data_IF_198010119808
#
_entry.id   IF_198010119808
#
_cell.length_a   1.000
_cell.length_b   1.000
_cell.length_c   1.000
_cell.angle_alpha   90.00
_cell.angle_beta   90.00
_cell.angle_gamma   90.00
#
_symmetry.space_group_name_H-M   'P 1'
#
loop_
_entity.id
_entity.type
_entity.pdbx_description
1 polymer ?
#
# COMPACT_ATOMS: atom_id res chain seq x y z
N UNK A 1 7.97 -19.36 -10.85
CA UNK A 1 8.89 -18.55 -9.85
C UNK A 1 8.33 -17.89 -8.54
N UNK A 2 7.15 -17.51 -8.99
CA UNK A 2 6.82 -16.74 -7.94
C UNK A 2 5.96 -17.67 -6.63
N UNK A 3 6.11 -18.55 -6.83
CA UNK A 3 5.34 -20.09 -6.11
C UNK A 3 5.92 -21.50 -5.92
N UNK A 4 6.13 -21.70 -7.55
CA UNK A 4 6.74 -23.51 -7.38
C UNK A 4 8.05 -23.19 -6.84
N UNK A 5 8.88 -22.15 -7.48
CA UNK A 5 10.34 -22.29 -7.55
C UNK A 5 10.97 -20.76 -7.31
N UNK A 6 10.14 -20.81 -6.14
CA UNK A 6 10.54 -19.43 -5.30
C UNK A 6 11.82 -19.23 -4.46
N UNK A 7 12.42 -20.80 -4.09
CA UNK A 7 13.62 -20.89 -3.37
C UNK A 7 14.58 -20.84 -4.15
N UNK A 8 14.83 -20.76 -5.50
CA UNK A 8 16.21 -20.06 -6.03
C UNK A 8 15.67 -18.35 -6.68
N UNK A 9 14.79 -18.49 -5.56
CA UNK A 9 14.65 -16.23 -6.84
C UNK A 9 14.87 -15.68 -4.74
N UNK A 10 15.56 -14.31 -4.84
CA UNK A 10 15.73 -13.36 -4.15
C UNK A 10 14.97 -12.39 -4.40
N UNK A 11 14.49 -11.15 -3.35
CA UNK A 11 13.98 -9.89 -3.94
C UNK A 11 15.09 -9.16 -4.90
N UNK A 12 14.81 -8.23 -5.77
CA UNK A 12 15.50 -7.53 -6.68
C UNK A 12 16.04 -6.58 -6.11
N UNK A 13 17.04 -6.57 -6.93
CA UNK A 13 17.97 -5.22 -6.86
C UNK A 13 17.39 -4.11 -5.80
N UNK A 14 16.20 -3.72 -6.30
CA UNK A 14 15.13 -2.51 -5.55
C UNK A 14 15.29 -2.84 -4.19
N UNK A 15 14.79 -3.84 -3.96
CA UNK A 15 14.43 -3.85 -2.30
C UNK A 15 15.92 -4.29 -1.29
N UNK A 16 16.74 -4.64 -2.32
CA UNK A 16 18.05 -4.81 -1.58
C UNK A 16 18.52 -3.35 -1.49
N UNK A 17 18.54 -2.44 -2.37
CA UNK A 17 18.71 -0.88 -2.39
C UNK A 17 17.79 -0.17 -1.23
N UNK A 18 16.76 -0.42 -1.52
CA UNK A 18 15.80 0.12 0.00
C UNK A 18 16.12 -0.10 1.17
N UNK A 19 17.03 -1.53 1.69
CA UNK A 19 17.41 -1.73 3.27
C UNK A 19 18.28 -0.54 3.33
N UNK A 20 19.20 0.82 2.78
CA UNK A 20 19.41 1.68 3.32
C UNK A 20 18.47 2.78 4.10
N UNK A 21 16.94 2.55 3.55
CA UNK A 21 16.49 3.44 4.06
C UNK A 21 15.57 2.97 5.10
N UNK A 22 15.04 1.07 4.78
CA UNK A 22 14.08 0.77 5.62
C UNK A 22 14.69 -0.23 6.74
N UNK A 23 15.86 -0.33 6.23
CA UNK A 23 16.44 -1.35 7.46
C UNK A 23 16.30 -2.76 6.67
N UNK A 24 16.46 -3.74 7.56
CA UNK A 24 16.02 -4.91 7.37
C UNK A 24 14.39 -5.69 8.03
N UNK A 25 13.84 -4.49 7.37
CA UNK A 25 12.34 -5.13 8.17
C UNK A 25 11.66 -6.20 6.89
N UNK A 26 10.62 -6.74 6.84
CA UNK A 26 9.73 -7.87 6.57
C UNK A 26 9.78 -7.31 4.82
N UNK A 27 9.84 -6.29 4.63
CA UNK A 27 9.86 -5.68 2.88
C UNK A 27 11.62 -6.43 2.11
N UNK A 28 12.07 -5.80 3.00
CA UNK A 28 13.59 -6.20 2.61
C UNK A 28 14.62 -7.26 3.23
N UNK A 29 14.26 -8.14 3.48
CA UNK A 29 15.13 -9.17 4.19
C UNK A 29 14.57 -10.29 3.49
N UNK A 30 15.89 -11.54 3.85
CA UNK A 30 15.37 -12.69 3.25
C UNK A 30 15.65 -13.75 4.19
N UNK A 31 15.51 -15.06 3.37
CA UNK A 31 15.08 -16.09 3.83
C UNK A 31 15.24 -16.42 5.19
N UNK A 32 15.60 -17.02 6.45
CA UNK A 32 15.22 -17.41 7.78
C UNK A 32 14.71 -16.09 8.38
N UNK A 33 15.61 -14.94 8.20
CA UNK A 33 14.87 -14.03 8.73
C UNK A 33 13.36 -13.13 8.17
N UNK A 34 13.46 -13.65 7.07
CA UNK A 34 12.48 -13.22 6.73
C UNK A 34 10.60 -13.78 6.96
N UNK A 35 11.24 -15.39 6.66
CA UNK A 35 9.78 -16.09 7.67
C UNK A 35 9.63 -16.25 9.02
N UNK A 36 10.76 -15.75 9.70
CA UNK A 36 10.36 -15.46 11.21
C UNK A 36 9.73 -14.10 11.58
N UNK A 37 9.87 -13.03 10.96
CA UNK A 37 9.62 -11.92 11.16
C UNK A 37 8.47 -12.05 10.42
N UNK A 38 7.63 -12.77 9.66
CA UNK A 38 6.56 -12.74 8.52
C UNK A 38 5.50 -13.58 10.06
N UNK A 39 5.92 -14.70 10.59
CA UNK A 39 5.44 -15.39 11.80
C UNK A 39 5.22 -14.68 12.70
N UNK A 40 6.50 -13.44 13.73
CA UNK A 40 5.65 -13.04 14.45
C UNK A 40 4.74 -11.52 14.18
N UNK A 41 5.13 -11.19 13.34
CA UNK A 41 3.92 -9.52 12.46
C UNK A 41 2.26 -10.35 12.15
N UNK A 42 2.42 -11.50 11.64
CA UNK A 42 0.83 -12.36 10.38
C UNK A 42 -0.06 -12.01 11.70
N UNK A 43 0.12 -12.37 13.21
CA UNK A 43 -1.25 -11.99 14.03
C UNK A 43 -1.77 -10.69 13.96
N UNK A 44 -1.13 -9.72 13.96
CA UNK A 44 -1.17 -8.46 13.63
C UNK A 44 -2.29 -7.86 12.78
N UNK A 45 -2.54 -9.27 10.95
CA UNK A 45 -3.12 -8.98 10.38
C UNK A 45 -4.22 -10.25 9.96
N UNK A 46 -4.66 -10.93 11.29
CA UNK A 46 -5.67 -11.40 11.27
C UNK A 46 -7.22 -11.01 10.98
N UNK A 47 -7.79 -11.41 10.47
CA UNK A 47 -9.23 -10.44 10.75
C UNK A 47 -9.89 -10.05 11.93
N UNK A 48 -9.96 -11.03 12.95
CA UNK A 48 -10.44 -10.08 14.31
C UNK A 48 -9.49 -8.82 14.97
N UNK A 49 -8.52 -8.72 14.51
CA UNK A 49 -7.81 -7.48 14.56
C UNK A 49 -8.29 -6.38 13.65
N UNK A 50 -7.92 -6.57 12.55
CA UNK A 50 -8.34 -5.96 10.85
C UNK A 50 -9.99 -5.16 11.20
N UNK A 51 -10.90 -6.54 12.33
CA UNK A 51 -12.17 -5.59 12.50
C UNK A 51 -11.92 -4.11 13.69
N UNK A 52 -10.89 -4.76 14.26
CA UNK A 52 -11.06 -3.24 15.58
C UNK A 52 -10.39 -2.52 15.01
N UNK A 53 -9.57 -2.40 13.52
CA UNK A 53 -8.82 -1.32 12.91
C UNK A 53 -10.03 -0.62 12.28
N UNK A 54 -10.96 -1.39 11.85
CA UNK A 54 -11.67 -0.54 10.82
C UNK A 54 -12.83 0.04 11.26
N UNK A 55 -13.14 0.47 12.73
CA UNK A 55 -13.46 1.44 13.03
C UNK A 55 -12.89 2.68 13.26
N UNK A 56 -11.27 3.14 13.54
CA UNK A 56 -10.70 3.85 13.00
C UNK A 56 -10.41 4.35 11.69
N UNK A 57 -10.55 3.12 10.54
CA UNK A 57 -10.62 3.34 9.12
C UNK A 57 -11.99 4.12 8.94
N UNK A 58 -13.29 3.62 9.40
CA UNK A 58 -14.05 5.04 9.01
C UNK A 58 -14.43 5.88 9.95
N UNK A 59 -13.76 5.99 11.12
CA UNK A 59 -13.65 7.07 12.25
C UNK A 59 -12.87 8.83 11.18
N UNK A 60 -11.54 8.64 10.89
CA UNK A 60 -10.72 8.72 10.48
C UNK A 60 -10.89 9.51 9.06
N UNK A 61 -11.75 8.69 8.11
CA UNK A 61 -12.72 9.04 6.88
C UNK A 61 -13.98 9.46 7.01
N UNK A 62 -14.04 9.65 8.20
CA UNK A 62 -15.50 10.61 8.51
C UNK A 62 -15.25 12.11 9.39
N UNK A 63 -13.96 11.81 9.64
CA UNK A 63 -13.17 13.31 9.54
C UNK A 63 -13.11 14.14 8.31
N UNK A 64 -12.26 13.53 7.68
CA UNK A 64 -11.85 13.92 6.15
C UNK A 64 -13.49 14.60 5.36
N UNK A 65 -14.03 13.69 5.39
CA UNK A 65 -15.07 13.80 4.77
C UNK A 65 -16.19 14.57 5.41
N UNK A 66 -16.42 15.04 6.32
CA UNK A 66 -16.68 16.23 7.15
C UNK A 66 -16.11 17.18 7.23
N UNK A 67 -15.09 17.68 6.95
CA UNK A 67 -13.81 18.79 6.52
C UNK A 67 -14.40 19.51 5.17
N UNK A 68 -14.95 18.52 4.04
CA UNK A 68 -15.21 18.55 2.58
C UNK A 68 -16.33 19.81 2.88
N UNK A 69 -16.26 20.74 2.30
CA UNK A 69 -17.23 21.76 1.74
C UNK A 69 -18.14 21.40 0.14
N UNK A 70 -19.26 21.93 0.02
CA UNK A 70 -19.40 21.21 -1.77
C UNK A 70 -19.13 22.69 -2.70
N UNK A 71 -18.41 21.91 -3.74
CA UNK A 71 -17.79 22.92 -4.24
C UNK A 71 -16.13 22.75 -4.11
N UNK A 72 -15.46 21.63 -3.43
CA UNK A 72 -14.30 22.48 -2.76
C UNK A 72 -13.12 22.02 -3.94
N UNK A 73 -12.51 22.32 -4.17
CA UNK A 73 -11.39 22.08 -5.10
C UNK A 73 -10.15 21.59 -4.12
N UNK A 74 -9.70 19.96 -4.53
CA UNK A 74 -8.66 19.49 -3.67
C UNK A 74 -7.78 18.48 -4.55
N UNK A 75 -6.34 18.24 -4.30
CA UNK A 75 -5.95 17.31 -4.49
C UNK A 75 -5.97 16.06 -3.84
N UNK A 76 -6.80 15.12 -4.63
CA UNK A 76 -7.02 13.63 -3.73
C UNK A 76 -6.15 12.96 -3.42
N UNK A 77 -5.19 13.33 -4.24
CA UNK A 77 -3.90 12.07 -4.01
C UNK A 77 -3.24 12.64 -2.57
N UNK A 78 -3.42 13.98 -2.37
CA UNK A 78 -2.78 14.60 -1.17
C UNK A 78 -3.44 14.31 -0.05
N UNK A 79 -4.55 14.54 -0.15
CA UNK A 79 -5.69 14.28 0.94
C UNK A 79 -5.82 12.37 1.36
N UNK A 80 -5.44 11.27 -0.04
CA UNK A 80 -5.55 10.30 0.03
C UNK A 80 -4.65 9.55 1.29
N UNK A 81 -3.17 10.40 0.62
CA UNK A 81 -2.40 9.91 1.46
C UNK A 81 -2.01 10.57 2.78
N UNK A 82 -2.64 11.54 3.17
CA UNK A 82 -2.77 12.20 4.68
C UNK A 82 -3.96 11.46 5.34
N UNK A 83 -5.19 10.60 4.61
CA UNK A 83 -5.74 10.25 5.62
C UNK A 83 -5.36 8.66 5.77
N UNK A 84 -4.99 8.08 4.57
CA UNK A 84 -3.96 6.19 5.27
C UNK A 84 -2.98 6.91 6.18
N UNK A 85 -1.86 7.65 5.93
CA UNK A 85 -1.02 7.78 7.01
C UNK A 85 -1.85 7.82 8.50
N UNK A 86 -2.28 8.48 8.73
CA UNK A 86 -3.15 8.87 9.69
C UNK A 86 -4.17 7.27 10.43
N UNK A 87 -4.57 6.72 9.64
CA UNK A 87 -5.05 5.41 9.64
C UNK A 87 -3.96 4.05 9.99
N UNK A 88 -3.16 4.34 9.45
CA UNK A 88 -1.75 3.65 9.28
C UNK A 88 -1.15 3.95 10.96
N UNK A 89 -1.07 5.20 11.22
CA UNK A 89 -0.82 5.87 12.16
C UNK A 89 -1.43 5.23 13.55
N UNK A 90 -2.68 4.93 13.26
CA UNK A 90 -3.83 4.91 14.56
C UNK A 90 -3.29 3.31 14.93
N UNK A 91 -3.82 2.26 13.90
CA UNK A 91 -3.75 0.86 14.03
C UNK A 91 -3.06 0.22 14.06
N UNK A 92 -1.85 0.80 13.41
CA UNK A 92 -0.56 0.26 13.83
C UNK A 92 0.15 0.73 14.73
N UNK A 93 0.42 1.68 15.69
CA UNK A 93 1.13 2.35 16.30
C UNK A 93 0.40 2.50 17.42
N UNK A 94 -0.82 2.87 17.30
CA UNK A 94 -1.84 4.07 18.46
C UNK A 94 -1.28 5.12 18.54
N UNK A 95 -0.63 5.48 17.17
CA UNK A 95 -0.04 6.67 17.24
C UNK A 95 -0.90 7.94 16.59
N UNK A 96 -1.56 8.81 17.43
CA UNK A 96 -2.12 10.14 16.78
C UNK A 96 -0.99 11.12 16.00
N UNK A 97 -0.79 10.79 14.73
CA UNK A 97 0.16 11.37 14.15
C UNK A 97 -0.40 12.37 12.86
N UNK A 98 -1.77 12.49 13.13
CA UNK A 98 -2.98 13.12 11.81
C UNK A 98 -2.43 14.89 12.18
N UNK A 99 -1.61 15.82 13.40
CA UNK A 99 -0.92 16.53 13.45
C UNK A 99 0.26 16.50 12.66
N UNK A 100 1.05 15.69 12.60
CA UNK A 100 2.01 15.46 12.78
C UNK A 100 2.49 14.83 10.80
N UNK A 101 0.82 14.25 10.21
CA UNK A 101 1.31 13.73 9.03
C UNK A 101 1.60 14.71 7.73
N UNK A 102 1.20 16.00 7.99
CA UNK A 102 2.26 17.00 6.98
C UNK A 102 3.65 16.43 6.90
N UNK A 103 4.39 16.72 8.01
CA UNK A 103 5.91 16.48 8.36
C UNK A 103 6.48 14.93 7.89
N UNK A 104 5.38 14.24 8.38
CA UNK A 104 6.01 12.77 8.21
C UNK A 104 6.00 12.32 6.70
N UNK A 105 4.51 12.82 6.02
CA UNK A 105 4.66 12.97 4.09
C UNK A 105 5.58 13.18 3.91
N UNK A 106 6.14 14.95 4.11
CA UNK A 106 7.30 15.54 3.49
C UNK A 106 8.47 14.68 3.76
N UNK A 107 8.53 14.19 5.14
CA UNK A 107 9.94 13.13 5.56
C UNK A 107 9.81 11.95 4.35
N UNK A 108 8.85 11.15 4.03
CA UNK A 108 8.53 10.17 3.15
C UNK A 108 8.93 10.71 1.79
N UNK A 109 8.33 11.60 1.00
CA UNK A 109 8.30 12.35 0.00
C UNK A 109 10.13 12.50 -0.24
N UNK A 110 10.81 12.86 0.61
CA UNK A 110 12.05 13.66 0.82
C UNK A 110 13.17 12.01 0.35
N UNK A 111 12.90 11.15 1.08
CA UNK A 111 13.45 9.51 1.30
C UNK A 111 12.99 9.03 0.14
N UNK A 112 11.67 8.83 -0.62
CA UNK A 112 11.22 8.52 -1.97
C UNK A 112 12.49 9.01 -3.13
N UNK A 113 12.60 10.73 -2.71
CA UNK A 113 12.71 11.42 -4.11
C UNK A 113 14.26 10.60 -4.15
N UNK A 114 15.09 10.64 -3.29
CA UNK A 114 16.31 9.90 -3.29
C UNK A 114 16.32 8.28 -3.33
N UNK A 115 15.57 7.78 -3.18
CA UNK A 115 15.48 6.55 -3.20
C UNK A 115 15.93 5.96 -5.13
N UNK A 116 14.93 6.78 -5.51
CA UNK A 116 15.85 7.20 -7.35
C UNK A 116 16.77 7.28 -7.40
N UNK A 117 17.59 7.67 -7.06
CA UNK A 117 18.97 8.08 -7.47
C UNK A 117 20.09 6.97 -6.60
N UNK A 118 19.25 6.38 -5.59
CA UNK A 118 19.85 4.86 -5.52
C UNK A 118 20.01 3.70 -6.67
N UNK A 119 18.99 3.66 -7.45
CA UNK A 119 18.61 2.91 -8.81
C UNK A 119 19.62 3.52 -9.31
N UNK A 120 20.27 4.69 -9.37
CA UNK A 120 21.40 4.77 -10.59
C UNK A 120 22.40 3.94 -10.79
N UNK A 121 23.27 3.69 -11.63
CA UNK A 121 24.82 3.23 -11.65
C UNK A 121 25.77 4.17 -10.97
N UNK A 122 27.07 3.16 -10.60
CA UNK A 122 27.81 4.18 -9.46
C UNK A 122 26.71 5.01 -7.74
N UNK A 123 25.51 4.50 -7.56
CA UNK A 123 24.62 5.02 -6.87
C UNK A 123 25.40 4.94 -5.27
N UNK A 124 26.35 4.23 -5.07
CA UNK A 124 26.92 3.87 -4.22
C UNK A 124 28.02 5.42 -4.05
N UNK A 125 28.58 5.52 -5.12
CA UNK A 125 29.27 7.04 -5.06
C UNK A 125 28.78 8.31 -5.01
N UNK A 126 27.73 8.22 -5.67
CA UNK A 126 26.94 9.00 -5.60
C UNK A 126 25.96 9.58 -3.94
N UNK A 127 25.78 8.76 -3.61
CA UNK A 127 25.11 8.94 -2.03
C UNK A 127 26.18 9.26 -1.27
N UNK A 128 27.52 8.93 -1.33
CA UNK A 128 28.40 10.11 -0.13
C UNK A 128 28.70 11.73 -0.67
N UNK A 129 28.22 11.93 -1.85
CA UNK A 129 28.18 13.10 -2.36
C UNK A 129 27.54 13.96 -1.18
N UNK A 130 27.74 14.91 -1.03
CA UNK A 130 27.14 16.54 -0.35
C UNK A 130 25.80 16.95 -0.99
N UNK A 131 25.12 16.43 -2.21
CA UNK A 131 24.14 16.71 -2.82
C UNK A 131 22.82 16.77 -2.32
N UNK A 132 22.14 18.23 -2.83
CA UNK A 132 21.29 18.75 -1.50
C UNK A 132 20.22 17.71 -1.61
N UNK A 133 19.92 17.27 -2.58
CA UNK A 133 18.59 15.47 -2.99
C UNK A 133 18.80 14.81 -1.53
N UNK A 134 20.63 14.38 -1.40
CA UNK A 134 20.39 13.71 -0.13
C UNK A 134 20.88 13.93 0.57
N UNK A 135 21.08 15.55 1.04
CA UNK A 135 20.86 16.09 2.23
C UNK A 135 20.03 16.21 2.50
N UNK A 136 18.73 16.00 1.80
CA UNK A 136 17.38 16.15 1.68
C UNK A 136 16.76 14.72 2.39
N UNK A 137 17.12 13.40 1.91
CA UNK A 137 16.60 12.08 2.12
C UNK A 137 17.45 12.12 3.23
N UNK A 138 18.46 12.16 3.60
CA UNK A 138 19.17 11.82 5.09
C UNK A 138 18.59 12.64 6.36
N UNK A 139 18.24 13.71 6.04
CA UNK A 139 17.37 14.58 7.04
C UNK A 139 15.56 13.89 7.23
N UNK A 140 14.97 13.57 6.20
CA UNK A 140 13.91 12.97 6.01
C UNK A 140 14.01 11.74 7.25
N UNK A 141 14.82 10.67 6.43
CA UNK A 141 14.97 9.68 7.10
C UNK A 141 15.58 9.57 8.63
N UNK A 142 16.29 10.42 9.13
CA UNK A 142 16.57 11.05 10.40
C UNK A 142 15.13 11.37 11.24
N UNK A 143 14.04 11.79 10.32
CA UNK A 143 12.78 12.35 11.15
C UNK A 143 12.29 10.98 11.30
N UNK A 144 12.14 10.33 10.43
CA UNK A 144 11.25 9.05 10.63
C UNK A 144 11.87 8.05 11.69
N UNK A 145 12.88 8.32 11.80
CA UNK A 145 14.25 7.13 12.90
C UNK A 145 13.59 7.82 14.06
N UNK A 146 13.65 9.30 14.30
CA UNK A 146 13.42 9.67 15.34
C UNK A 146 12.15 9.18 16.23
N UNK A 147 10.80 9.63 15.01
CA UNK A 147 9.34 9.28 15.20
C UNK A 147 9.40 8.05 15.72
N UNK A 148 10.11 7.12 15.10
CA UNK A 148 9.89 5.28 15.38
C UNK A 148 10.58 5.15 16.58
N UNK A 149 11.24 5.77 16.77
CA UNK A 149 11.82 5.02 18.11
C UNK A 149 11.60 6.09 19.33
N UNK A 150 11.06 7.07 19.33
CA UNK A 150 9.93 7.46 20.45
C UNK A 150 8.76 7.13 20.63
N UNK A 151 7.81 6.61 19.37
CA UNK A 151 7.10 5.47 19.75
C UNK A 151 7.42 4.51 20.33
N UNK A 152 8.72 3.26 20.18
CA UNK A 152 9.23 2.61 20.73
C UNK A 152 9.35 2.90 22.38
N UNK A 153 10.36 3.72 22.59
CA UNK A 153 10.41 4.63 24.08
C UNK A 153 9.70 4.07 24.68
N UNK A 154 8.36 5.52 24.27
CA UNK A 154 7.09 5.27 24.95
C UNK A 154 6.41 4.21 25.22
N UNK A 155 6.29 3.01 24.86
CA UNK A 155 6.13 1.71 24.73
C UNK A 155 6.94 1.35 25.83
N UNK A 156 8.05 1.12 25.89
CA UNK A 156 8.94 0.30 26.69
C UNK A 156 8.61 1.06 27.97
N UNK A 157 8.28 1.94 27.96
CA UNK A 157 8.02 3.14 29.52
C UNK A 157 6.73 2.62 29.97
N UNK A 158 5.99 2.45 29.22
CA UNK A 158 4.81 2.06 29.54
C UNK A 158 4.04 0.76 28.95
N UNK A 159 4.63 -0.08 29.24
CA UNK A 159 4.01 -1.64 28.41
C UNK A 159 2.38 -2.29 28.94
N UNK A 160 1.68 -1.75 27.65
CA UNK A 160 0.57 -1.83 27.73
C UNK A 160 0.31 -2.74 26.45
N UNK A 161 -1.01 -3.29 26.01
CA UNK A 161 -1.29 -3.96 25.21
C UNK A 161 -2.06 -2.94 24.88
N UNK A 162 -1.71 -2.03 23.71
CA UNK A 162 -2.59 -1.12 22.74
C UNK A 162 -3.42 -1.85 21.85
N UNK A 163 -3.46 -3.07 21.96
CA UNK A 163 -4.10 -3.84 20.94
C UNK A 163 -3.59 -3.58 19.01
N UNK A 164 -2.14 -2.93 18.65
CA UNK A 164 -1.85 -2.31 17.82
C UNK A 164 -0.32 -3.30 17.42
N UNK A 165 -0.10 -3.24 15.98
CA UNK A 165 0.92 -4.04 15.60
C UNK A 165 1.96 -3.66 16.46
N UNK A 166 2.36 -2.59 16.75
CA UNK A 166 3.64 -2.61 17.33
C UNK A 166 3.88 -3.08 18.73
N UNK A 167 2.64 -3.31 19.78
CA UNK A 167 2.17 -3.80 21.43
C UNK A 167 2.70 -5.28 20.77
N UNK A 168 2.06 -5.91 19.61
CA UNK A 168 1.93 -7.41 19.28
C UNK A 168 3.43 -7.49 19.32
N UNK A 169 4.66 -6.94 18.48
CA UNK A 169 5.71 -6.83 17.78
C UNK A 169 6.54 -7.02 19.09
N UNK A 170 6.75 -6.10 20.01
CA UNK A 170 7.63 -5.56 21.23
C UNK A 170 7.40 -7.28 22.44
N UNK A 171 6.20 -8.07 22.42
CA UNK A 171 5.90 -9.02 23.44
C UNK A 171 6.30 -10.13 22.65
N UNK A 172 6.08 -10.52 21.24
CA UNK A 172 6.31 -11.60 20.55
C UNK A 172 7.98 -12.41 20.57
N UNK A 173 7.78 -13.12 20.75
CA UNK A 173 8.92 -13.91 21.34
C UNK A 173 9.12 -15.29 19.77
N UNK A 174 9.91 -15.24 19.62
CA UNK A 174 10.29 -16.91 19.24
C UNK A 174 10.67 -18.06 20.17
N UNK A 175 10.96 -19.33 18.96
CA UNK A 175 10.80 -20.42 19.55
C UNK A 175 11.41 -20.60 20.99
N UNK A 176 12.87 -19.88 20.56
CA UNK A 176 13.90 -19.59 21.70
C UNK A 176 13.56 -18.50 22.47
N UNK A 177 12.73 -18.09 22.69
CA UNK A 177 12.54 -17.09 23.45
C UNK A 177 13.16 -16.02 23.25
N UNK A 178 13.47 -15.75 22.49
CA UNK A 178 14.15 -14.22 21.80
C UNK A 178 13.24 -13.29 21.45
N UNK A 179 13.16 -12.10 22.04
CA UNK A 179 12.30 -11.27 21.20
C UNK A 179 12.93 -10.11 20.51
N UNK A 180 12.20 -9.24 19.94
CA UNK A 180 12.92 -8.20 18.46
C UNK A 180 13.97 -7.10 19.25
N UNK A 181 14.91 -6.74 18.97
CA UNK A 181 15.65 -5.69 19.45
C UNK A 181 15.11 -4.38 18.97
N UNK A 182 15.18 -3.52 19.20
CA UNK A 182 14.56 -2.39 19.01
C UNK A 182 14.85 -1.34 17.61
N UNK A 183 16.27 -2.47 17.47
CA UNK A 183 16.47 -1.75 15.88
C UNK A 183 15.73 -2.22 15.29
N UNK A 184 15.15 -4.06 14.83
CA UNK A 184 14.01 -4.84 14.46
C UNK A 184 12.90 -4.01 14.41
N UNK A 185 12.46 -3.73 15.88
CA UNK A 185 11.50 -3.25 15.87
C UNK A 185 11.11 -1.95 14.83
N UNK A 186 12.16 -1.02 15.01
CA UNK A 186 12.39 0.25 13.97
C UNK A 186 12.12 -0.21 12.47
N UNK A 187 12.70 -1.15 11.95
CA UNK A 187 12.74 -1.40 10.82
C UNK A 187 11.71 -2.35 10.26
N UNK A 188 10.95 -2.66 11.19
CA UNK A 188 9.84 -3.45 10.82
C UNK A 188 8.62 -2.38 10.61
N UNK A 189 8.51 -1.50 11.59
CA UNK A 189 7.67 -0.61 12.06
C UNK A 189 7.65 0.54 10.61
N UNK A 190 9.02 1.03 10.36
CA UNK A 190 9.19 1.57 9.11
C UNK A 190 8.90 1.14 7.60
N UNK A 191 8.83 -0.69 7.42
CA UNK A 191 8.33 -0.94 6.53
C UNK A 191 6.90 -0.77 6.21
N UNK A 192 6.38 -1.40 7.43
CA UNK A 192 4.75 -1.14 7.56
C UNK A 192 4.07 -0.21 7.79
N UNK A 193 4.64 0.83 7.83
CA UNK A 193 4.23 2.55 8.18
C UNK A 193 4.14 2.99 6.39
N UNK A 194 5.50 2.75 6.01
CA UNK A 194 5.83 3.08 4.50
C UNK A 194 5.05 2.23 3.23
N UNK A 195 4.55 0.70 3.90
CA UNK A 195 3.65 0.19 2.74
C UNK A 195 2.24 0.33 2.93
N UNK A 196 2.00 0.09 4.18
CA UNK A 196 0.43 0.33 4.21
C UNK A 196 -0.21 1.60 4.09
N UNK A 197 0.48 2.87 3.85
CA UNK A 197 -0.37 4.25 3.86
C UNK A 197 0.26 4.37 2.11
N UNK A 198 1.29 4.46 1.59
CA UNK A 198 1.17 4.91 0.19
C UNK A 198 0.62 3.87 -0.83
N UNK A 199 0.45 2.58 -0.44
CA UNK A 199 -0.30 1.96 -1.33
C UNK A 199 -1.62 2.18 -1.45
N UNK A 200 -2.00 2.14 -0.35
CA UNK A 200 -3.65 2.69 -0.53
C UNK A 200 -4.53 4.03 -0.48
N UNK A 201 -3.39 4.95 -0.55
CA UNK A 201 -3.34 6.41 -0.79
C UNK A 201 -3.42 6.22 -2.70
N UNK A 202 -2.60 5.68 -3.14
CA UNK A 202 -2.63 5.38 -4.86
C UNK A 202 -3.24 4.79 -5.28
N UNK A 203 -4.20 3.63 -4.29
CA UNK A 203 -5.02 2.58 -4.97
C UNK A 203 -6.52 3.67 -4.82
N UNK A 204 -6.80 4.94 -4.07
CA UNK A 204 -8.38 5.17 -3.96
C UNK A 204 -7.70 6.81 -4.36
N UNK A 205 -7.03 6.99 -4.98
CA UNK A 205 -6.88 8.12 -5.72
C UNK A 205 -6.98 7.42 -6.79
N UNK A 206 -6.33 6.73 -7.31
CA UNK A 206 -7.13 5.79 -8.38
C UNK A 206 -8.51 5.42 -8.70
N UNK A 207 -9.33 5.28 -7.75
CA UNK A 207 -10.79 4.93 -7.68
C UNK A 207 -11.36 6.15 -8.21
N UNK A 208 -11.16 6.98 -7.54
CA UNK A 208 -11.68 8.44 -7.31
C UNK A 208 -11.44 9.16 -8.91
N UNK A 209 -10.35 8.76 -9.39
CA UNK A 209 -10.29 8.81 -11.03
C UNK A 209 -10.92 8.33 -11.86
N UNK A 210 -11.09 6.81 -12.01
CA UNK A 210 -11.88 5.95 -12.66
C UNK A 210 -13.41 6.34 -12.32
N UNK A 211 -13.77 6.27 -11.63
CA UNK A 211 -15.38 6.71 -10.65
C UNK A 211 -15.36 7.78 -11.79
N UNK A 212 -14.67 9.31 -11.52
CA UNK A 212 -15.21 10.59 -12.02
C UNK A 212 -15.16 10.17 -13.68
N UNK A 213 -14.97 9.26 -14.44
CA UNK A 213 -14.89 8.82 -16.17
C UNK A 213 -16.09 7.87 -16.11
N UNK A 214 -16.20 7.13 -15.39
CA UNK A 214 -17.62 6.49 -15.45
C UNK A 214 -18.96 6.73 -14.53
N UNK A 215 -19.17 7.41 -15.05
CA UNK A 215 -20.61 7.56 -14.28
C UNK A 215 -21.62 6.41 -13.62
N UNK A 216 -21.83 5.43 -14.92
CA UNK A 216 -23.21 4.38 -14.58
C UNK A 216 -22.24 3.53 -13.41
N UNK A 217 -20.75 2.88 -13.56
CA UNK A 217 -20.48 2.28 -12.43
C UNK A 217 -19.92 3.77 -11.18
N UNK A 218 -19.89 4.71 -11.07
CA UNK A 218 -19.95 5.68 -9.60
C UNK A 218 -21.49 5.64 -9.07
N UNK A 219 -22.72 5.44 -10.29
CA UNK A 219 -23.99 5.78 -9.71
C UNK A 219 -24.37 4.30 -9.05
N UNK A 220 -23.80 3.25 -9.52
CA UNK A 220 -23.99 1.93 -9.07
C UNK A 220 -23.45 1.49 -7.29
N UNK A 221 -22.33 2.29 -7.52
CA UNK A 221 -21.75 2.36 -6.06
C UNK A 221 -22.25 3.75 -5.03
N UNK A 222 -22.66 4.65 -5.89
CA UNK A 222 -23.52 5.23 -4.98
C UNK A 222 -25.05 4.79 -4.68
N UNK A 223 -25.68 3.68 -5.32
CA UNK A 223 -27.05 3.10 -4.38
C UNK A 223 -26.14 1.68 -3.75
N UNK A 224 -25.54 1.11 -3.77
CA UNK A 224 -24.77 0.35 -2.84
C UNK A 224 -24.62 1.09 -1.50
N UNK A 225 -23.62 2.13 -1.80
CA UNK A 225 -23.86 2.66 -0.10
C UNK A 225 -24.53 3.44 0.48
N UNK A 226 -25.72 4.17 -0.48
CA UNK A 226 -26.96 4.68 0.19
C UNK A 226 -27.77 3.28 0.89
N UNK A 227 -28.28 2.25 0.35
CA UNK A 227 -28.58 1.33 0.55
C UNK A 227 -28.52 0.63 2.03
N UNK A 228 -27.34 0.89 2.47
CA UNK A 228 -26.50 0.79 3.82
C UNK A 228 -27.18 1.44 5.20
N UNK A 229 -27.95 3.23 4.52
CA UNK A 229 -28.78 3.41 6.08
C UNK A 229 -27.83 4.23 6.82
N UNK A 230 -26.95 3.82 7.07
CA UNK A 230 -26.10 3.98 7.69
C UNK A 230 -24.28 4.05 7.68
N UNK A 231 -23.33 4.81 8.79
CA UNK A 231 -21.97 4.24 8.09
C UNK A 231 -21.48 3.33 8.19
N UNK A 232 -20.72 3.09 7.54
CA UNK A 232 -20.19 1.76 6.69
C UNK A 232 -19.77 1.27 7.91
N UNK A 233 -19.35 0.05 8.37
CA UNK A 233 -19.00 -0.70 9.27
C UNK A 233 -17.85 -2.08 8.76
N UNK A 234 -17.02 -2.60 9.58
CA UNK A 234 -16.49 -3.77 9.09
C UNK A 234 -17.70 -5.16 9.06
N UNK A 235 -18.26 -5.44 9.46
CA UNK A 235 -19.67 -5.79 9.46
C UNK A 235 -20.56 -5.89 8.23
N UNK A 236 -20.25 -4.51 7.58
CA UNK A 236 -21.07 -4.20 6.31
C UNK A 236 -20.54 -4.64 4.84
N UNK A 237 -19.39 -5.17 5.23
CA UNK A 237 -18.23 -5.42 4.15
C UNK A 237 -18.82 -6.39 2.99
N UNK A 238 -19.87 -7.61 3.63
CA UNK A 238 -20.19 -8.38 2.58
C UNK A 238 -21.03 -7.79 1.58
N UNK A 239 -21.67 -6.78 2.30
CA UNK A 239 -23.28 -5.92 1.77
C UNK A 239 -22.16 -4.55 0.36
N UNK A 240 -20.82 -4.15 0.29
CA UNK A 240 -20.22 -3.29 -0.31
C UNK A 240 -19.70 -4.25 -1.26
N UNK A 241 -20.80 -5.14 -1.48
CA UNK A 241 -19.56 -5.86 -2.65
C UNK A 241 -19.14 -5.29 -4.16
N UNK A 242 -20.18 -4.30 -4.37
CA UNK A 242 -19.63 -3.53 -6.01
C UNK A 242 -18.42 -2.62 -5.74
N UNK A 243 -18.63 -2.00 -4.63
CA UNK A 243 -17.74 -1.21 -4.02
C UNK A 243 -16.24 -1.94 -4.42
N UNK A 244 -16.46 -3.05 -3.59
CA UNK A 244 -14.62 -4.15 -3.93
C UNK A 244 -14.90 -4.08 -4.93
N UNK A 245 -15.50 -4.43 -5.98
CA UNK A 245 -16.00 -4.66 -7.98
C UNK A 245 -14.85 -3.33 -8.54
N UNK A 246 -15.02 -2.35 -7.69
CA UNK A 246 -14.48 -0.86 -7.88
C UNK A 246 -13.09 -1.21 -7.83
N UNK A 247 -12.62 -1.72 -6.44
CA UNK A 247 -11.61 -1.67 -6.15
C UNK A 247 -10.85 -2.31 -6.81
N UNK A 248 -11.38 -3.85 -6.94
CA UNK A 248 -10.10 -4.52 -7.70
C UNK A 248 -10.16 -4.18 -9.12
N UNK A 249 -11.13 -3.89 -9.96
CA UNK A 249 -10.83 -3.23 -11.18
C UNK A 249 -9.81 -1.88 -11.21
N UNK A 250 -9.90 -1.32 -10.02
CA UNK A 250 -9.30 -0.10 -9.62
C UNK A 250 -7.47 -0.37 -9.55
N UNK A 251 -7.61 -1.60 -9.00
CA UNK A 251 -6.21 -2.42 -8.70
C UNK A 251 -6.00 -3.32 -9.75
N UNK A 252 -6.54 -3.88 -10.92
CA UNK A 252 -6.17 -3.98 -11.90
C UNK A 252 -5.51 -2.82 -13.46
N UNK A 253 -6.15 -2.03 -13.18
CA UNK A 253 -6.03 -1.20 -13.92
C UNK A 253 -4.90 -0.13 -13.39
N UNK A 254 -4.58 0.33 -12.62
CA UNK A 254 -3.79 1.14 -11.65
C UNK A 254 -3.28 0.34 -10.63
N UNK A 255 -1.95 -1.09 -10.51
CA UNK A 255 -1.68 -1.69 -9.35
C UNK A 255 -0.83 -0.78 -8.51
N UNK A 256 -0.78 -0.50 -7.54
CA UNK A 256 -0.30 0.25 -6.78
C UNK A 256 1.58 -0.40 -7.02
N UNK A 257 1.49 -1.83 -6.45
CA UNK A 257 2.52 -2.37 -6.84
C UNK A 257 2.70 -2.80 -7.87
N UNK A 258 2.98 -2.37 -8.97
CA UNK A 258 3.16 -2.36 -10.90
C UNK A 258 4.03 -3.33 -11.28
N UNK A 259 4.53 -3.87 -10.85
CA UNK A 259 5.99 -4.72 -11.08
C UNK A 259 6.71 -5.67 -9.29
N UNK A 260 7.13 -6.88 -9.84
CA UNK A 260 7.82 -7.07 -8.97
C UNK A 260 9.20 -7.71 -9.44
N UNK A 261 10.17 -7.43 -8.73
CA UNK A 261 11.87 -7.91 -8.99
C UNK A 261 11.78 -9.46 -8.52
N UNK A 262 12.54 -10.10 -9.14
CA UNK A 262 13.59 -11.43 -8.46
C UNK A 262 14.57 -11.72 -8.70
N UNK A 263 15.70 -11.98 -8.39
CA UNK A 263 16.71 -12.30 -8.35
C UNK A 263 16.97 -13.63 -8.87
N UNK A 264 17.64 -14.18 -9.53
CA UNK A 264 17.88 -15.98 -9.64
C UNK A 264 19.18 -15.86 -8.92
N UNK A 265 19.03 -16.75 -8.13
CA UNK A 265 20.49 -17.54 -7.47
C UNK A 265 21.10 -18.65 -8.02
N UNK A 266 20.58 -19.43 -8.22
CA UNK A 266 21.43 -20.51 -9.10
C UNK A 266 20.53 -20.19 -11.11
N UNK A 267 21.51 -20.93 -11.74
CA UNK A 267 20.76 -21.13 -13.40
C UNK A 267 18.66 -21.75 -13.15
N UNK A 268 18.44 -20.71 -13.46
CA UNK A 268 17.07 -21.38 -13.88
C UNK A 268 16.22 -21.07 -15.59
N UNK A 269 15.46 -22.91 -15.53
CA UNK A 269 14.97 -22.79 -17.05
C UNK A 269 13.22 -21.81 -16.67
N UNK A 270 13.32 -21.05 -18.15
CA UNK A 270 12.23 -19.81 -17.57
C UNK A 270 11.73 -20.31 -19.13
N UNK A 271 10.52 -21.30 -19.56
CA UNK A 271 10.60 -21.39 -20.93
C UNK A 271 11.26 -21.94 -21.43
N UNK A 272 11.45 -21.63 -22.73
CA UNK A 272 12.62 -21.40 -23.45
C UNK A 272 14.36 -20.69 -23.34
N UNK A 273 13.81 -20.44 -22.39
CA UNK A 273 14.67 -19.11 -21.65
C UNK A 273 15.73 -19.77 -20.86
N UNK A 274 17.29 -20.07 -20.48
CA UNK A 274 18.03 -20.18 -19.56
C UNK A 274 18.35 -18.91 -18.97
N UNK A 275 18.19 -18.92 -17.95
CA UNK A 275 18.25 -17.85 -17.28
C UNK A 275 19.53 -18.24 -16.59
N UNK A 276 21.01 -17.33 -16.21
CA UNK A 276 22.24 -17.19 -15.62
C UNK A 276 21.99 -17.00 -14.18
N UNK A 277 23.12 -17.27 -12.74
CA UNK A 277 22.89 -17.29 -11.46
C UNK A 277 22.73 -15.09 -11.57
N UNK A 278 22.18 -14.84 -10.85
CA UNK A 278 21.98 -13.45 -10.68
C UNK A 278 21.23 -12.34 -11.38
N UNK A 279 20.88 -13.41 -12.58
CA UNK A 279 19.47 -12.52 -13.45
C UNK A 279 18.29 -12.09 -13.07
N UNK A 280 17.94 -10.51 -13.34
CA UNK A 280 16.94 -9.79 -12.42
C UNK A 280 15.60 -10.34 -13.46
N UNK A 281 14.84 -10.92 -13.21
CA UNK A 281 13.17 -11.29 -13.81
C UNK A 281 12.48 -10.14 -12.87
N UNK A 282 11.98 -9.06 -13.79
CA UNK A 282 10.79 -8.85 -13.39
C UNK A 282 9.16 -9.02 -13.96
N UNK A 283 8.57 -8.90 -12.82
CA UNK A 283 6.96 -9.70 -13.37
C UNK A 283 5.96 -8.50 -13.38
N UNK A 284 5.27 -8.27 -14.04
CA UNK A 284 4.89 -6.81 -13.79
C UNK A 284 3.07 -6.96 -13.92
N UNK A 285 2.63 -6.48 -12.75
CA UNK A 285 1.22 -6.29 -12.53
C UNK A 285 0.42 -5.86 -13.59
N UNK A 286 0.89 -4.69 -14.22
CA UNK A 286 0.55 -3.53 -14.70
C UNK A 286 0.14 -4.27 -16.18
N UNK A 287 1.36 -4.92 -16.54
CA UNK A 287 1.25 -5.73 -18.28
C UNK A 287 0.35 -6.99 -17.85
N UNK A 288 -0.06 -7.50 -16.73
CA UNK A 288 -0.20 -8.97 -16.91
C UNK A 288 -1.93 -8.59 -16.87
N UNK A 289 -2.23 -7.84 -15.62
CA UNK A 289 -3.27 -7.31 -15.38
C UNK A 289 -4.34 -6.63 -16.91
N UNK A 290 -3.38 -6.55 -18.02
CA UNK A 290 -4.08 -6.02 -19.15
C UNK A 290 -4.00 -6.68 -20.62
N UNK A 291 -3.61 -7.89 -20.14
CA UNK A 291 -3.33 -9.16 -21.37
C UNK A 291 -4.49 -9.53 -21.84
N UNK A 292 -4.90 -9.19 -22.89
CA UNK A 292 -6.12 -9.88 -23.34
C UNK A 292 -6.84 -10.99 -23.81
N UNK A 293 -5.60 -11.69 -23.62
CA UNK A 293 -5.98 -13.42 -23.31
C UNK A 293 -6.79 -13.44 -22.53
N UNK A 294 -6.70 -12.63 -21.18
CA UNK A 294 -7.62 -13.20 -19.79
C UNK A 294 -8.49 -11.77 -19.49
N UNK A 295 -8.80 -10.44 -19.94
CA UNK A 295 -9.68 -9.50 -19.47
C UNK A 295 -9.69 -9.44 -20.93
N UNK A 296 -10.80 -9.38 -21.14
CA UNK A 296 -11.42 -8.22 -22.93
C UNK A 296 -11.63 -6.94 -22.65
N UNK A 297 -11.42 -6.22 -24.05
CA UNK A 297 -11.26 -4.91 -23.81
C UNK A 297 -10.40 -4.33 -22.32
N UNK A 298 -9.14 -4.57 -22.45
CA UNK A 298 -8.39 -4.87 -20.88
C UNK A 298 -8.06 -3.13 -20.48
N UNK A 299 -8.20 -2.34 -21.30
CA UNK A 299 -8.15 -0.98 -21.29
C UNK A 299 -9.71 -0.38 -20.60
N UNK A 300 -10.68 -0.77 -20.81
CA UNK A 300 -12.03 -0.55 -20.06
C UNK A 300 -12.09 -0.61 -18.37
N UNK A 301 -12.68 0.14 -17.75
CA UNK A 301 -12.68 0.14 -16.50
C UNK A 301 -13.77 -0.23 -16.62
N UNK A 302 -14.27 -2.09 -15.98
CA UNK A 302 -15.50 -2.42 -15.58
C UNK A 302 -16.01 -3.56 -15.00
N UNK A 303 -16.07 -2.98 -13.67
CA UNK A 303 -16.37 -3.90 -11.92
C UNK A 303 -16.68 -5.04 -12.71
N UNK A 304 -18.07 -5.18 -13.35
CA UNK A 304 -18.39 -6.26 -13.75
C UNK A 304 -17.85 -7.61 -13.97
N UNK A 305 -16.44 -7.34 -14.23
CA UNK A 305 -15.28 -8.61 -14.42
C UNK A 305 -15.22 -9.34 -13.35
N UNK A 306 -15.59 -8.65 -11.63
CA UNK A 306 -15.35 -9.16 -10.66
C UNK A 306 -16.36 -9.60 -9.76
N UNK A 307 -17.55 -10.16 -10.80
CA UNK A 307 -18.68 -11.22 -10.65
C UNK A 307 -18.02 -12.75 -9.95
N UNK A 308 -18.66 -13.29 -9.55
CA UNK A 308 -18.23 -14.24 -8.79
C UNK A 308 -17.92 -15.38 -10.10
N UNK A 309 -18.98 -15.10 -11.18
CA UNK A 309 -18.78 -15.64 -12.57
C UNK A 309 -18.01 -15.40 -13.16
N UNK A 310 -17.29 -14.34 -13.74
CA UNK A 310 -16.36 -13.49 -14.48
C UNK A 310 -14.74 -14.17 -13.88
N UNK A 311 -14.99 -14.37 -12.81
CA UNK A 311 -13.81 -14.47 -12.02
C UNK A 311 -13.52 -15.76 -12.06
N UNK A 312 -14.17 -16.94 -12.37
CA UNK A 312 -14.17 -18.50 -12.11
C UNK A 312 -13.77 -18.97 -13.52
N UNK A 313 -13.80 -18.05 -14.40
CA UNK A 313 -13.66 -17.75 -16.12
C UNK A 313 -11.89 -17.98 -15.89
N UNK A 314 -11.61 -17.00 -15.39
CA UNK A 314 -10.24 -17.01 -15.50
C UNK A 314 -8.90 -17.91 -14.45
N UNK A 315 -8.01 -18.22 -15.54
CA UNK A 315 -6.78 -18.74 -14.95
C UNK A 315 -6.38 -18.39 -13.29
N UNK A 316 -6.13 -18.95 -12.37
CA UNK A 316 -5.47 -18.50 -11.55
C UNK A 316 -3.97 -17.57 -11.77
N UNK A 317 -3.45 -16.50 -11.05
CA UNK A 317 -2.59 -15.65 -11.25
C UNK A 317 -2.45 -14.72 -12.12
N UNK A 318 -4.22 -14.72 -13.42
CA UNK A 318 -4.19 -13.71 -14.27
C UNK A 318 -4.30 -12.52 -13.33
N UNK A 319 -4.53 -12.33 -12.41
CA UNK A 319 -4.93 -11.00 -11.33
C UNK A 319 -4.32 -11.79 -9.91
N UNK A 320 -2.89 -10.66 -10.10
CA UNK A 320 -2.17 -11.02 -8.53
C UNK A 320 -1.68 -9.29 -7.84
N UNK A 321 -2.42 -8.94 -7.34
CA UNK A 321 -1.92 -7.60 -7.15
C UNK A 321 -1.18 -7.64 -5.88
N UNK A 322 -0.99 -8.31 -4.88
CA UNK A 322 -0.49 -8.44 -3.65
C UNK A 322 0.60 -9.52 -4.00
N UNK A 323 0.94 -9.70 -4.97
CA UNK A 323 2.14 -10.98 -4.90
C UNK A 323 1.80 -12.28 -4.84
N UNK A 324 2.94 -12.92 -5.27
CA UNK A 324 2.31 -15.01 -5.07
C UNK A 324 3.34 -15.35 -4.07
N UNK A 325 3.01 -16.39 -3.23
CA UNK A 325 3.73 -17.49 -3.03
C UNK A 325 4.44 -17.02 -1.06
N UNK A 326 5.30 -17.47 -0.73
CA UNK A 326 5.76 -17.37 0.80
C UNK A 326 5.41 -15.44 0.87
N UNK A 327 6.16 -14.75 -0.03
CA UNK A 327 6.25 -13.13 0.42
C UNK A 327 5.07 -12.32 -0.90
N UNK A 328 3.62 -13.20 -0.14
CA UNK A 328 2.46 -12.39 -0.70
C UNK A 328 2.34 -11.46 0.14
N UNK A 329 1.55 -10.26 0.12
CA UNK A 329 1.37 -8.74 0.75
C UNK A 329 0.84 -9.63 2.14
N UNK A 330 1.39 -8.75 3.35
CA UNK A 330 0.92 -9.73 4.62
C UNK A 330 -0.07 -8.65 4.93
N UNK A 331 -0.05 -7.56 4.70
CA UNK A 331 -1.20 -6.50 5.27
C UNK A 331 -2.61 -6.64 3.64
N UNK A 332 -2.41 -7.80 2.81
CA UNK A 332 -3.87 -7.77 1.63
C UNK A 332 -5.23 -7.43 2.55
N UNK A 333 -5.20 -8.85 3.60
CA UNK A 333 -7.02 -8.02 4.14
C UNK A 333 -6.97 -7.01 4.53
N UNK A 334 -5.85 -6.03 5.24
CA UNK A 334 -5.92 -4.97 5.85
C UNK A 334 -6.14 -4.04 4.64
N UNK A 335 -5.23 -3.63 3.69
CA UNK A 335 -5.66 -3.03 1.97
C UNK A 335 -7.22 -3.13 1.28
N UNK A 336 -7.52 -4.25 1.55
CA UNK A 336 -9.13 -4.55 1.06
C UNK A 336 -10.16 -4.04 2.12
N UNK A 337 -9.51 -3.93 3.25
CA UNK A 337 -10.95 -3.53 4.41
C UNK A 337 -10.58 -1.46 4.40
N UNK A 338 -9.37 -1.38 4.42
CA UNK A 338 -9.24 -0.13 4.08
C UNK A 338 -9.80 0.36 2.66
N UNK A 339 -9.34 0.58 2.04
CA UNK A 339 -9.83 0.52 0.17
C UNK A 339 -11.46 0.93 0.63
N UNK A 340 -11.85 -0.36 0.78
CA UNK A 340 -13.57 -0.74 0.56
C UNK A 340 -14.30 0.87 1.45
N UNK A 341 -14.04 0.66 2.69
CA UNK A 341 -14.45 1.17 3.64
C UNK A 341 -14.43 3.05 3.55
N UNK A 342 -13.38 2.86 3.21
CA UNK A 342 -12.74 4.42 2.62
C UNK A 342 -13.44 5.06 1.70
N UNK A 343 -13.46 4.25 1.12
CA UNK A 343 -14.09 4.83 -0.12
C UNK A 343 -15.77 4.60 -0.43
N UNK A 344 -16.44 3.77 0.57
CA UNK A 344 -17.66 3.56 0.81
C UNK A 344 -17.80 4.76 1.89
N UNK A 345 -17.37 5.28 2.73
CA UNK A 345 -17.44 6.06 3.46
C UNK A 345 -17.87 7.59 3.10
N UNK A 346 -16.75 7.73 2.11
CA UNK A 346 -16.55 9.56 1.56
C UNK A 346 -17.94 9.62 0.30
N UNK A 347 -17.49 8.22 -0.22
CA UNK A 347 -18.62 8.41 -1.05
C UNK A 347 -20.02 8.34 -1.28
N UNK A 348 -20.80 8.26 0.61
CA UNK A 348 -21.85 8.48 1.20
C UNK A 348 -22.56 9.76 1.13
N UNK A 349 -21.30 10.63 1.33
CA UNK A 349 -21.63 12.20 0.87
C UNK A 349 -21.26 12.94 -0.69
N UNK A 350 -20.17 12.28 -0.83
CA UNK A 350 -19.22 13.38 -1.98
C UNK A 350 -19.67 12.81 -3.10
N UNK A 351 -19.73 13.43 -4.45
CA UNK A 351 -19.15 13.00 -5.74
C UNK A 351 -17.70 13.56 -6.05
N UNK A 352 -16.74 13.45 -7.15
CA UNK A 352 -15.59 14.02 -7.01
C UNK A 352 -16.21 14.02 -9.16
N UNK A 353 -14.99 15.20 -9.14
CA UNK A 353 -14.91 15.65 -10.56
C UNK A 353 -13.92 15.91 -10.87
N UNK A 354 -13.57 15.53 -11.50
CA UNK A 354 -11.87 16.00 -12.60
C UNK A 354 -11.84 17.62 -12.80
N UNK A 355 -10.77 18.03 -11.63
CA UNK A 355 -10.85 19.39 -12.36
C UNK A 355 -10.75 19.85 -13.71
N UNK A 356 -10.89 21.12 -14.55
CA UNK A 356 -10.55 21.06 -15.67
C UNK A 356 -8.96 21.31 -15.78
N UNK A 357 -8.76 21.25 -17.20
CA UNK A 357 -7.46 21.56 -17.81
C UNK A 357 -6.16 20.96 -17.18
N UNK A 358 -6.46 20.05 -15.91
CA UNK A 358 -5.22 19.16 -15.29
C UNK A 358 -4.33 18.02 -16.07
N UNK A 359 -3.14 17.75 -16.27
CA UNK A 359 -3.06 17.02 -17.04
C UNK A 359 -2.26 15.65 -16.33
N UNK A 360 -2.96 14.47 -16.28
CA UNK A 360 -3.02 13.06 -15.43
C UNK A 360 -1.89 12.29 -16.19
N UNK A 361 -1.15 11.94 -15.71
CA UNK A 361 0.00 11.04 -16.59
C UNK A 361 0.59 10.26 -15.28
N UNK A 362 0.69 8.81 -15.28
CA UNK A 362 1.40 7.51 -14.41
C UNK A 362 2.62 8.09 -13.93
N UNK A 363 2.99 8.15 -12.98
CA UNK A 363 4.92 7.89 -12.38
C UNK A 363 5.13 6.88 -11.66
N UNK A 364 5.41 5.69 -12.48
CA UNK A 364 6.11 4.68 -11.64
C UNK A 364 7.51 5.01 -11.04
N UNK A 365 7.02 5.24 -9.78
CA UNK A 365 8.23 5.19 -8.90
C UNK A 365 8.34 3.57 -7.93
N UNK A 366 8.35 3.69 -6.42
CA UNK A 366 8.31 3.01 -5.75
C UNK A 366 7.02 1.92 -6.02
N UNK A 367 6.27 3.20 -6.07
CA UNK A 367 4.49 2.57 -6.50
C UNK A 367 4.19 3.68 -7.37
N UNK A 368 2.55 3.35 -8.34
CA UNK A 368 2.56 3.80 -9.66
C UNK A 368 1.34 4.43 -8.82
N UNK A 369 2.29 6.13 -8.93
CA UNK A 369 1.29 7.12 -8.97
C UNK A 369 0.92 8.17 -9.72
N UNK A 370 -0.21 9.13 -9.17
CA UNK A 370 -0.18 10.44 -10.59
C UNK A 370 0.90 10.79 -10.72
N UNK A 371 1.48 11.58 -11.66
CA UNK A 371 3.15 12.50 -11.78
C UNK A 371 2.42 13.82 -11.32
N UNK A 372 1.66 14.69 -11.28
CA UNK A 372 0.89 15.55 -10.84
C UNK A 372 0.28 16.14 -9.82
N UNK A 373 -0.07 15.31 -8.96
CA UNK A 373 -1.19 14.95 -8.33
C UNK A 373 -2.30 14.95 -8.88
N UNK A 374 -3.62 14.69 -8.07
CA UNK A 374 -4.87 14.54 -9.13
C UNK A 374 -5.89 15.47 -8.29
N UNK A 375 -6.23 16.80 -8.65
CA UNK A 375 -7.14 17.95 -8.74
C UNK A 375 -8.55 17.09 -9.00
N UNK A 376 -9.45 17.91 -8.14
CA UNK A 376 -10.81 16.93 -7.89
C UNK A 376 -11.86 18.40 -7.39
N UNK A 377 -12.99 18.52 -7.67
CA UNK A 377 -13.78 19.17 -6.83
C UNK A 377 -14.61 18.11 -6.85
N UNK A 378 -15.31 18.05 -4.85
CA UNK A 378 -15.79 17.40 -4.43
C UNK A 378 -17.70 18.32 -4.71
N UNK A 379 -18.45 17.54 -5.09
CA UNK A 379 -19.91 18.16 -4.79
C UNK A 379 -20.62 17.47 -3.90
N UNK A 380 -21.55 18.02 -3.27
CA UNK A 380 -22.24 16.48 -2.29
C UNK A 380 -23.12 16.57 -2.88
N UNK A 381 -23.67 15.62 -2.75
CA UNK A 381 -25.09 14.39 -3.45
C UNK A 381 -26.39 14.60 -2.42
#
# INVERSE_FOLDING_TARGET
MLVTHQRNFTKGRALERARIFLGNGLLTNEGESHLRQRRLAQPAFHRERIATYAAAMVEYTARVRDRWHDTIELDVHEAMMALTLAIVGKTLFDADVEHEASEIGQALSDVFDTFNLSMMPFSEIIQKLPLPAIRKGNRGRKRLDETVFRIIAARRANPKDHGDLLSMLMVATDDDGTSMSDQQLRDEAMTLFIAGHETTANLLTWAWYVLARNHDAEAKLHAEVDALGHEPSFADLPKLEYTRRVVAETMRLYPPAYAIGRRAIDEYQLGDYLLPPRTIVLVSQYTQHRDSRWFADPERFDPERWSAEEVAKRPKFSYFPFGAGTRICIGEQFAWTEAVLVLATLAQRWRLWLAPKQRIALQPRITLRPKYGMRMIATRR
#
